data_IF_112093596258
#
_entry.id   IF_112093596258
#
_cell.length_a   1.000
_cell.length_b   1.000
_cell.length_c   1.000
_cell.angle_alpha   90.00
_cell.angle_beta   90.00
_cell.angle_gamma   90.00
#
_symmetry.space_group_name_H-M   'P 1'
#
loop_
_entity.id
_entity.type
_entity.pdbx_description
1 polymer ?
#
# COMPACT_ATOMS: atom_id res chain seq x y z
N UNK A 1 -57.94 24.16 33.40
CA UNK A 1 -56.12 23.66 33.20
C UNK A 1 -56.62 22.96 31.13
N UNK A 2 -55.70 23.27 30.64
CA UNK A 2 -54.68 23.09 30.53
C UNK A 2 -54.44 21.79 30.92
N UNK A 3 -53.17 21.02 29.82
CA UNK A 3 -52.54 20.96 28.54
C UNK A 3 -53.17 19.76 27.96
N UNK A 4 -52.05 19.63 26.67
CA UNK A 4 -51.55 19.87 25.80
C UNK A 4 -52.17 19.95 24.17
N UNK A 5 -51.47 20.08 23.53
CA UNK A 5 -51.41 19.92 21.72
C UNK A 5 -50.09 19.74 21.34
N UNK A 6 -49.56 18.63 20.26
CA UNK A 6 -48.48 18.71 19.53
C UNK A 6 -48.51 17.83 18.35
N UNK A 7 -48.96 18.36 17.03
CA UNK A 7 -49.27 17.57 16.00
C UNK A 7 -47.96 17.08 15.04
N UNK A 8 -47.87 15.62 14.89
CA UNK A 8 -46.88 15.21 14.21
C UNK A 8 -46.94 15.56 12.84
N UNK A 9 -45.39 16.73 13.02
CA UNK A 9 -45.29 17.39 11.82
C UNK A 9 -45.09 16.93 10.05
N UNK A 10 -45.74 16.75 9.40
CA UNK A 10 -45.77 16.79 7.86
C UNK A 10 -44.57 15.86 7.28
N UNK A 11 -43.42 15.18 7.53
CA UNK A 11 -42.45 14.70 6.83
C UNK A 11 -43.02 14.28 4.82
N UNK A 12 -43.25 15.29 3.71
CA UNK A 12 -43.74 14.85 2.70
C UNK A 12 -43.25 14.01 2.32
N UNK A 13 -44.13 12.76 1.11
CA UNK A 13 -44.36 11.58 1.03
C UNK A 13 -43.36 11.65 -0.08
N UNK A 14 -42.10 11.87 -0.65
CA UNK A 14 -41.07 11.69 -1.76
C UNK A 14 -41.46 11.00 -2.78
N UNK A 15 -41.85 11.28 -3.94
CA UNK A 15 -42.72 10.27 -4.94
C UNK A 15 -41.54 8.64 -5.47
N UNK A 16 -41.41 7.80 -4.99
CA UNK A 16 -40.53 7.20 -5.34
C UNK A 16 -39.81 7.51 -6.49
N UNK A 17 -40.70 7.68 -7.71
CA UNK A 17 -40.43 7.85 -9.08
C UNK A 17 -39.35 9.01 -8.98
N UNK A 18 -39.62 10.22 -8.60
CA UNK A 18 -39.12 11.38 -8.44
C UNK A 18 -37.42 10.71 -7.71
N UNK A 19 -37.39 10.40 -6.34
CA UNK A 19 -36.16 10.11 -5.63
C UNK A 19 -35.44 9.23 -6.53
N UNK A 20 -35.63 7.64 -7.18
CA UNK A 20 -35.48 7.22 -8.46
C UNK A 20 -34.36 7.82 -9.39
N UNK A 21 -35.20 9.14 -10.20
CA UNK A 21 -34.71 9.53 -11.14
C UNK A 21 -33.75 10.70 -10.30
N UNK A 22 -34.38 11.52 -9.47
CA UNK A 22 -32.91 12.37 -8.65
C UNK A 22 -31.79 11.46 -8.20
N UNK A 23 -31.95 10.52 -7.61
CA UNK A 23 -30.47 9.89 -7.15
C UNK A 23 -29.55 9.05 -8.23
N UNK A 24 -30.26 8.74 -9.57
CA UNK A 24 -29.59 8.15 -10.75
C UNK A 24 -29.12 9.38 -11.41
N UNK A 25 -29.66 10.75 -11.52
CA UNK A 25 -28.90 11.91 -12.03
C UNK A 25 -28.27 12.33 -11.09
N UNK A 26 -27.83 12.29 -9.94
CA UNK A 26 -26.77 12.56 -9.46
C UNK A 26 -25.81 11.26 -9.09
N UNK A 27 -25.82 9.91 -9.13
CA UNK A 27 -25.27 8.92 -9.45
C UNK A 27 -24.33 9.21 -10.86
N UNK A 28 -24.19 9.95 -11.65
CA UNK A 28 -24.16 10.32 -13.44
C UNK A 28 -23.05 11.62 -13.39
N UNK A 29 -23.69 12.66 -12.76
CA UNK A 29 -22.72 13.51 -12.51
C UNK A 29 -21.67 13.21 -11.56
N UNK A 30 -21.85 12.56 -10.45
CA UNK A 30 -20.47 12.51 -9.51
C UNK A 30 -19.69 11.39 -10.85
N UNK A 31 -20.13 10.38 -11.26
CA UNK A 31 -19.22 9.48 -12.44
C UNK A 31 -18.89 10.61 -13.60
N UNK A 32 -19.38 11.53 -13.90
CA UNK A 32 -19.00 12.31 -15.13
C UNK A 32 -17.54 13.24 -14.14
N UNK A 33 -17.70 14.06 -13.37
CA UNK A 33 -16.83 14.70 -11.99
C UNK A 33 -15.90 13.69 -12.29
N UNK A 34 -16.15 12.41 -11.67
CA UNK A 34 -14.53 11.77 -10.86
C UNK A 34 -14.10 11.56 -12.24
N UNK A 35 -14.71 11.36 -13.38
CA UNK A 35 -14.35 10.99 -14.58
C UNK A 35 -13.01 12.49 -15.33
N UNK A 36 -13.86 13.12 -15.26
CA UNK A 36 -13.18 14.83 -15.53
C UNK A 36 -11.90 14.67 -14.79
N UNK A 37 -12.08 14.73 -13.06
CA UNK A 37 -10.52 14.66 -12.37
C UNK A 37 -9.98 13.84 -12.49
N UNK A 38 -10.13 12.62 -12.40
CA UNK A 38 -9.14 12.03 -13.03
C UNK A 38 -8.06 11.68 -14.20
N UNK A 39 -8.97 12.39 -15.57
CA UNK A 39 -8.38 13.27 -16.15
C UNK A 39 -7.33 13.90 -16.72
N UNK A 40 -7.69 14.87 -15.39
CA UNK A 40 -6.66 15.92 -15.09
C UNK A 40 -5.47 15.79 -14.87
N UNK A 41 -5.44 14.67 -13.59
CA UNK A 41 -4.30 13.98 -13.11
C UNK A 41 -3.20 13.05 -14.16
N UNK A 42 -4.28 12.74 -15.27
CA UNK A 42 -3.21 12.29 -15.96
C UNK A 42 -1.85 12.52 -16.52
N UNK A 43 -0.89 11.74 -16.14
CA UNK A 43 0.71 12.42 -16.38
C UNK A 43 1.17 13.46 -15.38
N UNK A 44 0.00 13.41 -14.02
CA UNK A 44 0.33 14.58 -13.29
C UNK A 44 1.78 13.85 -12.78
N UNK A 45 2.65 14.89 -12.40
CA UNK A 45 3.98 14.76 -11.48
C UNK A 45 4.85 14.10 -12.66
N UNK A 46 4.87 13.54 -13.65
CA UNK A 46 5.85 12.83 -14.24
C UNK A 46 6.93 13.20 -14.84
N UNK A 47 6.84 14.39 -15.57
CA UNK A 47 7.78 15.20 -15.63
C UNK A 47 8.98 16.08 -14.88
N UNK A 48 7.98 16.07 -13.54
CA UNK A 48 8.74 16.97 -12.81
C UNK A 48 10.22 16.58 -12.29
N UNK A 49 10.83 17.67 -12.05
CA UNK A 49 12.30 16.96 -10.92
C UNK A 49 12.08 16.30 -10.08
N UNK A 50 12.82 15.93 -8.94
CA UNK A 50 12.92 15.94 -7.72
C UNK A 50 13.29 17.59 -7.19
N UNK A 51 12.85 17.48 -5.95
CA UNK A 51 12.51 18.62 -5.10
C UNK A 51 11.20 19.53 -6.24
N UNK A 52 10.59 19.18 -6.89
CA UNK A 52 9.58 20.08 -7.39
C UNK A 52 9.05 20.96 -6.18
N UNK A 53 9.05 21.78 -5.87
CA UNK A 53 8.02 22.64 -5.03
C UNK A 53 6.73 22.62 -5.28
N UNK A 54 6.35 22.85 -6.67
CA UNK A 54 5.05 22.96 -6.68
C UNK A 54 4.23 22.09 -6.66
N UNK A 55 4.90 20.57 -7.54
CA UNK A 55 4.30 19.49 -7.56
C UNK A 55 3.93 18.85 -6.54
N UNK A 56 5.28 18.90 -5.50
CA UNK A 56 4.56 18.39 -3.68
C UNK A 56 4.26 19.63 -3.27
N UNK A 57 3.96 20.66 -3.17
CA UNK A 57 2.66 21.58 -2.72
C UNK A 57 1.33 21.16 -3.05
N UNK A 58 1.16 20.57 -4.66
CA UNK A 58 -0.27 20.13 -5.06
C UNK A 58 -0.20 18.60 -4.59
N UNK A 59 0.48 17.64 -4.42
CA UNK A 59 0.06 16.39 -3.91
C UNK A 59 -0.15 16.40 -2.28
N UNK A 60 0.47 17.09 -1.73
CA UNK A 60 0.02 17.36 -0.13
C UNK A 60 -1.84 17.75 -0.26
N UNK A 61 -2.30 18.82 -1.11
CA UNK A 61 -3.90 18.53 -1.08
C UNK A 61 -4.67 17.43 -1.81
N UNK A 62 -3.49 16.78 -3.22
CA UNK A 62 -4.46 15.84 -3.42
C UNK A 62 -4.48 14.38 -2.88
N UNK A 63 -3.38 14.11 -1.80
CA UNK A 63 -3.11 13.38 -0.53
C UNK A 63 -4.88 13.36 0.32
N UNK A 64 -5.57 14.22 0.52
CA UNK A 64 -6.52 14.22 1.48
C UNK A 64 -7.84 14.47 0.33
N UNK A 65 -8.21 14.09 -0.98
CA UNK A 65 -8.84 13.92 -1.46
C UNK A 65 -9.80 12.89 -1.48
N UNK A 66 -11.07 12.90 -1.64
CA UNK A 66 -12.73 11.95 -1.41
C UNK A 66 -11.96 11.17 -2.88
N UNK A 67 -11.24 11.08 -4.02
CA UNK A 67 -11.17 10.29 -4.86
C UNK A 67 -10.09 9.60 -4.10
N UNK A 68 -9.82 8.03 -4.33
CA UNK A 68 -8.52 7.23 -3.78
C UNK A 68 -7.70 7.45 -5.10
N UNK A 69 -7.89 7.48 -6.67
CA UNK A 69 -7.45 7.63 -7.66
C UNK A 69 -6.27 9.24 -7.48
N UNK A 70 -6.70 9.97 -6.82
CA UNK A 70 -6.22 11.48 -6.43
C UNK A 70 -5.44 11.55 -5.51
N UNK A 71 -5.54 10.28 -4.82
CA UNK A 71 -4.76 10.32 -3.49
C UNK A 71 -3.55 9.46 -3.99
N UNK A 72 -3.59 8.01 -4.84
CA UNK A 72 -3.10 7.52 -5.28
C UNK A 72 -2.14 7.95 -6.48
N UNK A 73 -2.34 9.09 -7.23
CA UNK A 73 -2.13 9.56 -8.19
C UNK A 73 -0.46 10.92 -7.47
N UNK A 74 -1.27 11.05 -6.35
CA UNK A 74 -0.16 11.76 -5.30
C UNK A 74 1.14 11.44 -4.64
N UNK A 75 0.60 9.78 -4.30
CA UNK A 75 1.87 8.96 -3.55
C UNK A 75 2.26 8.50 -5.03
N UNK A 76 2.47 7.91 -5.94
CA UNK A 76 2.81 7.77 -7.48
C UNK A 76 3.84 9.43 -8.27
N UNK A 77 3.13 10.41 -7.91
CA UNK A 77 4.14 11.63 -7.93
C UNK A 77 5.03 11.87 -6.71
N UNK A 78 4.83 11.24 -5.76
CA UNK A 78 6.15 11.97 -4.37
C UNK A 78 6.90 10.45 -4.57
N UNK A 79 6.25 9.71 -4.88
CA UNK A 79 7.71 8.63 -5.23
C UNK A 79 8.65 8.91 -6.36
N UNK A 80 8.14 10.03 -7.30
CA UNK A 80 9.07 10.23 -8.35
C UNK A 80 10.10 11.82 -8.13
N UNK A 81 9.36 12.56 -7.22
CA UNK A 81 9.50 13.87 -7.05
C UNK A 81 10.40 14.53 -5.53
N UNK A 82 9.78 13.17 -4.78
CA UNK A 82 10.15 13.57 -3.60
C UNK A 82 12.05 13.64 -3.48
N UNK A 83 12.79 14.10 -2.71
CA UNK A 83 14.20 14.02 -2.29
C UNK A 83 14.17 12.91 -1.61
N UNK A 84 15.52 12.12 -1.98
CA UNK A 84 15.74 10.74 -0.69
C UNK A 84 15.80 10.98 0.41
N UNK A 85 15.38 9.93 1.40
CA UNK A 85 15.56 10.72 2.81
C UNK A 85 15.10 12.26 3.85
N UNK A 86 14.00 12.15 2.82
CA UNK A 86 13.16 13.78 3.55
C UNK A 86 12.28 12.95 4.18
N UNK A 87 12.61 13.83 5.81
CA UNK A 87 11.45 13.14 6.65
C UNK A 87 9.67 13.73 6.11
N UNK A 88 9.76 14.88 5.99
CA UNK A 88 8.17 15.49 5.49
C UNK A 88 7.90 14.61 4.27
N UNK A 89 8.07 14.60 3.47
CA UNK A 89 7.83 13.44 2.44
C UNK A 89 7.66 12.06 2.75
N UNK A 90 8.29 11.58 3.75
CA UNK A 90 8.60 9.95 4.40
C UNK A 90 6.93 9.75 5.30
N UNK A 91 6.78 11.27 6.12
CA UNK A 91 5.87 11.20 7.06
C UNK A 91 4.70 11.38 6.29
N UNK A 92 4.14 11.87 5.06
CA UNK A 92 3.30 12.04 4.39
C UNK A 92 2.69 10.80 3.37
N UNK A 93 3.87 10.43 3.13
CA UNK A 93 3.64 8.75 2.41
C UNK A 93 3.65 7.77 3.33
N UNK A 94 4.09 7.68 4.91
CA UNK A 94 3.49 6.94 6.35
C UNK A 94 2.24 6.58 6.24
N UNK A 95 1.48 8.38 6.27
CA UNK A 95 0.29 8.21 6.76
C UNK A 95 -1.22 7.21 6.00
N UNK A 96 -0.41 7.09 4.38
CA UNK A 96 -1.28 6.05 3.40
C UNK A 96 -0.62 5.14 2.91
N UNK A 97 -0.08 4.83 4.27
CA UNK A 97 -0.12 3.35 4.24
C UNK A 97 -1.38 2.74 5.00
N UNK A 98 -2.25 3.53 5.50
CA UNK A 98 -3.30 3.22 6.10
C UNK A 98 -4.48 3.72 5.51
N UNK A 99 -4.27 4.33 4.04
CA UNK A 99 -5.39 4.40 3.23
C UNK A 99 -6.27 3.29 3.27
N UNK A 100 -7.59 3.92 3.03
CA UNK A 100 -9.13 2.75 3.20
C UNK A 100 -9.05 2.21 1.37
N UNK A 101 -8.72 2.39 0.34
CA UNK A 101 -8.37 1.98 -0.33
C UNK A 101 -6.95 1.34 -1.06
N UNK A 102 -6.95 -0.12 -1.31
CA UNK A 102 -6.07 -1.14 -1.76
C UNK A 102 -4.81 -0.20 -2.89
N UNK A 103 -5.18 0.41 -3.73
CA UNK A 103 -4.33 0.83 -4.33
C UNK A 103 -3.78 2.08 -3.89
N UNK A 104 -3.95 2.76 -3.08
CA UNK A 104 -3.22 3.85 -2.24
C UNK A 104 -1.90 2.96 -1.52
N UNK A 105 -2.73 2.13 -0.42
CA UNK A 105 -2.15 1.61 0.22
C UNK A 105 -0.79 0.45 -0.50
N UNK A 106 -1.12 0.11 -1.65
CA UNK A 106 0.07 -0.48 -2.40
C UNK A 106 1.22 0.34 -2.87
N UNK A 107 0.35 1.69 -3.50
CA UNK A 107 1.50 2.64 -3.82
C UNK A 107 2.41 3.13 -2.69
N UNK A 108 1.51 3.26 -1.41
CA UNK A 108 2.47 3.89 -0.73
C UNK A 108 3.58 3.46 0.03
N UNK A 109 3.43 2.03 0.01
CA UNK A 109 4.24 1.18 0.32
C UNK A 109 5.69 1.16 -0.88
N UNK A 110 5.18 0.62 -2.05
CA UNK A 110 6.32 1.36 -3.17
C UNK A 110 7.11 2.43 -2.92
N UNK A 111 6.27 3.88 -2.47
CA UNK A 111 6.71 4.98 -2.83
C UNK A 111 7.50 5.19 -1.35
N UNK A 112 7.41 4.62 -0.24
CA UNK A 112 8.66 4.62 0.90
C UNK A 112 9.52 3.44 0.77
N UNK A 113 9.57 2.50 0.17
CA UNK A 113 10.42 1.58 -0.29
C UNK A 113 11.82 2.66 -1.58
N UNK A 114 11.29 3.96 -2.26
CA UNK A 114 12.07 4.57 -3.27
C UNK A 114 12.41 5.69 -2.70
N UNK A 115 11.70 6.39 -1.47
CA UNK A 115 11.50 7.68 -1.24
C UNK A 115 12.90 7.36 0.30
N UNK A 116 12.81 6.41 1.16
CA UNK A 116 13.52 6.67 2.18
C UNK A 116 15.28 5.64 1.96
N UNK A 117 15.80 5.84 2.48
CA UNK A 117 17.12 5.71 2.48
C UNK A 117 16.77 4.12 2.81
N UNK A 118 18.28 3.23 2.84
CA UNK A 118 18.28 2.15 2.80
C UNK A 118 18.66 1.90 4.36
N UNK A 119 18.40 0.90 5.19
CA UNK A 119 18.52 0.52 6.66
C UNK A 119 17.90 1.93 7.39
N UNK A 120 16.63 2.46 6.86
CA UNK A 120 15.95 3.16 7.53
C UNK A 120 15.27 2.41 8.41
N UNK A 121 15.12 2.51 10.01
CA UNK A 121 14.60 1.80 10.77
C UNK A 121 13.03 2.18 11.12
N UNK A 122 12.89 3.65 10.75
CA UNK A 122 11.53 4.22 10.75
C UNK A 122 10.56 3.43 9.56
N UNK A 123 11.06 3.67 8.31
CA UNK A 123 10.85 3.16 6.74
C UNK A 123 10.19 1.71 7.37
N UNK A 124 11.45 0.75 7.59
CA UNK A 124 10.88 -0.84 7.46
C UNK A 124 9.93 -0.80 8.98
N UNK A 125 9.64 -0.21 9.69
CA UNK A 125 9.35 -0.64 10.95
C UNK A 125 7.76 -0.14 10.47
N UNK A 126 7.76 0.68 9.51
CA UNK A 126 6.00 1.57 9.21
C UNK A 126 5.86 0.48 8.28
N UNK A 127 6.62 -0.12 7.18
CA UNK A 127 6.20 -1.43 6.25
C UNK A 127 5.65 -2.77 6.78
N UNK A 128 7.24 -2.91 8.23
CA UNK A 128 6.63 -4.48 8.55
C UNK A 128 5.12 -4.34 8.84
N UNK A 129 4.46 -3.34 9.14
CA UNK A 129 3.08 -3.24 9.76
C UNK A 129 2.02 -3.58 8.54
N UNK A 130 2.76 -3.80 7.48
CA UNK A 130 1.68 -3.79 6.08
C UNK A 130 2.05 -5.70 5.70
N UNK A 131 2.74 -6.39 6.38
CA UNK A 131 3.02 -7.91 6.20
C UNK A 131 1.56 -8.52 7.14
N UNK A 132 0.58 -7.33 7.25
CA UNK A 132 -0.78 -8.42 8.14
C UNK A 132 -1.99 -7.79 7.13
N UNK A 133 -1.53 -7.19 6.41
CA UNK A 133 -2.70 -6.02 5.63
C UNK A 133 -3.47 -7.10 4.89
N UNK A 134 -5.02 -6.87 5.02
CA UNK A 134 -5.64 -7.77 4.46
C UNK A 134 -5.80 -8.25 3.08
N UNK A 135 -5.24 -7.21 2.44
CA UNK A 135 -5.04 -7.99 0.61
C UNK A 135 -3.61 -8.11 0.51
N UNK A 136 -3.03 -9.02 -0.55
CA UNK A 136 -2.29 -10.05 -0.70
C UNK A 136 -1.45 -9.30 -1.71
N UNK A 137 -1.89 -8.42 -2.47
CA UNK A 137 -0.81 -7.67 -3.26
C UNK A 137 -0.07 -6.51 -2.03
N UNK A 138 -0.97 -6.09 -1.41
CA UNK A 138 -0.16 -4.99 -0.12
C UNK A 138 0.60 -5.78 0.54
N UNK A 139 0.36 -6.92 0.90
CA UNK A 139 1.68 -8.09 1.42
C UNK A 139 2.45 -7.97 0.64
N UNK A 140 2.52 -8.17 -0.33
CA UNK A 140 3.45 -8.94 -1.16
C UNK A 140 4.72 -7.49 -1.94
N UNK A 141 3.97 -6.35 -1.73
CA UNK A 141 4.45 -5.10 -1.55
C UNK A 141 5.43 -5.04 -0.49
N UNK A 142 4.94 -5.19 0.94
CA UNK A 142 5.60 -5.00 1.86
C UNK A 142 6.65 -5.79 2.07
N UNK A 143 6.60 -7.02 1.73
CA UNK A 143 7.45 -8.38 1.16
C UNK A 143 9.06 -7.44 1.17
N UNK A 144 8.70 -6.99 -0.40
CA UNK A 144 9.53 -6.44 -1.54
C UNK A 144 10.14 -5.10 -0.56
N UNK A 145 9.65 -4.26 -0.11
CA UNK A 145 10.03 -3.21 0.17
C UNK A 145 10.78 -3.83 1.54
N UNK A 146 10.72 -4.47 2.32
CA UNK A 146 11.71 -4.96 3.65
C UNK A 146 12.76 -5.64 3.16
N UNK A 147 13.39 -6.24 1.16
CA UNK A 147 14.06 -6.89 1.14
C UNK A 147 14.80 -5.47 0.03
N UNK A 148 14.59 -4.46 0.60
CA UNK A 148 14.97 -3.09 -0.43
C UNK A 148 15.86 -2.29 0.87
N UNK A 149 14.72 -2.54 2.38
CA UNK A 149 15.17 -1.24 2.91
C UNK A 149 15.98 -2.25 4.46
N UNK A 150 15.53 -3.41 4.22
CA UNK A 150 16.05 -4.06 5.32
C UNK A 150 17.78 -4.33 5.24
N UNK A 151 18.82 -3.81 6.65
CA UNK A 151 19.81 -4.09 6.98
C UNK A 151 20.52 -5.41 6.17
N UNK A 152 21.67 -5.95 6.11
CA UNK A 152 21.88 -7.20 5.50
C UNK A 152 21.56 -8.25 6.81
N UNK A 153 21.36 -9.11 7.01
CA UNK A 153 21.66 -9.93 8.21
C UNK A 153 20.56 -9.56 9.67
N UNK A 154 19.80 -8.16 9.65
CA UNK A 154 19.06 -8.10 10.79
C UNK A 154 18.08 -9.10 11.06
N UNK A 155 18.27 -10.06 12.28
CA UNK A 155 17.53 -10.88 12.43
C UNK A 155 15.84 -10.54 13.06
N UNK A 156 15.77 -9.19 13.02
CA UNK A 156 14.57 -8.96 13.18
C UNK A 156 13.70 -8.91 11.89
N UNK A 157 14.07 -8.60 10.55
CA UNK A 157 13.63 -8.20 9.49
C UNK A 157 13.60 -9.75 8.96
N UNK A 158 14.58 -10.23 9.27
CA UNK A 158 14.89 -11.77 8.68
C UNK A 158 13.31 -12.86 9.32
N UNK A 159 13.27 -12.39 10.79
CA UNK A 159 12.05 -13.13 11.28
C UNK A 159 10.52 -12.94 10.57
N UNK A 160 10.29 -11.51 10.32
CA UNK A 160 9.51 -11.26 9.89
C UNK A 160 8.99 -11.62 8.19
N UNK A 161 10.02 -12.14 7.50
CA UNK A 161 10.15 -12.53 6.42
C UNK A 161 9.98 -14.36 6.38
N UNK A 162 10.68 -14.86 7.29
CA UNK A 162 10.50 -16.24 7.74
C UNK A 162 8.38 -16.40 7.83
N UNK A 163 8.12 -15.60 9.01
CA UNK A 163 6.16 -16.35 8.93
C UNK A 163 6.01 -16.33 7.60
N UNK A 164 6.45 -15.15 6.64
CA UNK A 164 5.60 -15.17 5.29
C UNK A 164 5.99 -15.67 4.24
N UNK A 165 6.45 -17.03 4.67
CA UNK A 165 6.36 -18.34 4.15
C UNK A 165 5.09 -19.14 4.60
N UNK A 166 4.76 -18.89 5.37
CA UNK A 166 3.16 -19.51 5.78
C UNK A 166 1.95 -18.63 4.87
N UNK A 167 2.08 -17.48 4.38
CA UNK A 167 1.19 -16.80 3.59
C UNK A 167 0.15 -17.18 3.09
N UNK A 168 -1.24 -17.37 2.66
CA UNK A 168 -2.13 -18.29 1.70
C UNK A 168 -1.74 -17.92 0.47
N UNK A 169 -1.28 -16.56 0.09
CA UNK A 169 -0.84 -16.28 -1.37
C UNK A 169 0.41 -16.82 -1.76
N UNK A 170 0.32 -17.17 -2.54
CA UNK A 170 1.72 -17.89 -3.28
C UNK A 170 2.56 -16.77 -3.91
N UNK A 171 2.25 -15.61 -4.46
CA UNK A 171 3.03 -14.66 -5.12
C UNK A 171 4.16 -14.35 -3.23
N UNK A 172 3.47 -13.78 -2.28
CA UNK A 172 3.88 -13.68 -1.30
C UNK A 172 5.03 -14.41 -0.86
N UNK A 173 4.44 -15.52 -0.49
CA UNK A 173 5.86 -16.33 0.08
C UNK A 173 7.21 -16.77 -1.05
N UNK A 174 6.88 -16.21 -2.12
CA UNK A 174 8.20 -16.25 -3.50
C UNK A 174 8.80 -15.04 -3.07
N UNK A 175 7.83 -14.17 -2.97
CA UNK A 175 8.66 -12.62 -2.69
C UNK A 175 9.11 -12.74 -1.15
N UNK A 176 8.90 -13.62 -0.02
CA UNK A 176 9.50 -13.63 0.83
C UNK A 176 10.80 -14.36 0.85
N UNK A 177 11.25 -15.25 -0.13
CA UNK A 177 12.64 -15.89 -0.33
C UNK A 177 12.94 -15.46 -1.07
N UNK A 178 12.94 -14.22 -1.51
CA UNK A 178 13.74 -13.24 -2.50
C UNK A 178 13.79 -12.28 -1.91
N UNK A 179 13.38 -11.96 -0.63
CA UNK A 179 13.68 -10.57 0.31
C UNK A 179 14.76 -11.59 1.14
N UNK A 180 14.21 -12.56 1.81
CA UNK A 180 15.22 -13.05 2.68
C UNK A 180 17.00 -13.68 1.76
N UNK A 181 16.93 -13.41 0.60
CA UNK A 181 18.32 -13.96 -0.49
C UNK A 181 19.41 -12.18 -0.06
N UNK A 182 18.24 -11.58 -0.44
CA UNK A 182 18.24 -9.98 -0.53
C UNK A 182 19.12 -9.07 0.92
N UNK A 183 18.24 -9.85 1.50
CA UNK A 183 18.63 -9.93 3.21
C UNK A 183 20.06 -10.83 3.86
N UNK A 184 20.62 -11.65 3.05
CA UNK A 184 21.74 -12.83 3.05
C UNK A 184 22.97 -11.36 3.95
N UNK A 185 23.33 -12.28 4.95
CA UNK A 185 23.78 -13.81 5.35
C UNK A 185 22.58 -13.59 6.70
N UNK A 186 22.13 -15.33 6.37
CA UNK A 186 20.98 -16.08 6.94
C UNK A 186 21.90 -16.72 7.76
N UNK A 187 20.82 -17.08 8.85
CA UNK A 187 21.03 -18.29 10.68
C UNK A 187 20.42 -19.59 9.62
N UNK A 188 21.28 -20.46 10.61
CA UNK A 188 21.16 -21.90 10.26
C UNK A 188 19.44 -22.67 10.41
N UNK A 189 18.84 -21.37 11.55
CA UNK A 189 16.90 -21.93 11.89
C UNK A 189 16.75 -21.40 10.22
N UNK A 190 16.86 -20.17 9.70
CA UNK A 190 15.83 -19.54 8.71
C UNK A 190 16.54 -20.91 7.40
N UNK A 191 17.72 -21.22 7.36
CA UNK A 191 18.05 -22.30 6.17
C UNK A 191 17.67 -23.44 6.53
N UNK A 192 17.14 -23.60 7.91
CA UNK A 192 16.67 -25.67 8.32
C UNK A 192 14.98 -24.84 7.50
N UNK A 193 14.75 -23.75 7.75
CA UNK A 193 12.94 -23.23 7.40
C UNK A 193 12.55 -22.88 5.61
N UNK A 194 13.87 -22.73 5.54
CA UNK A 194 13.67 -22.73 3.62
C UNK A 194 14.07 -24.22 3.59
N UNK A 195 14.77 -24.85 3.87
CA UNK A 195 14.70 -26.39 3.81
C UNK A 195 13.69 -27.29 3.61
N UNK A 196 12.38 -26.46 4.54
CA UNK A 196 11.21 -27.01 4.85
C UNK A 196 10.31 -26.91 3.83
N UNK A 197 10.12 -25.62 3.23
CA UNK A 197 9.96 -24.66 2.21
C UNK A 197 10.41 -25.71 1.48
N UNK A 198 10.89 -25.91 0.26
CA UNK A 198 11.53 -26.31 -0.55
C UNK A 198 11.10 -27.93 -0.66
N UNK A 199 10.55 -28.68 0.66
CA UNK A 199 10.12 -29.97 0.56
C UNK A 199 8.88 -30.15 0.61
N UNK A 200 7.98 -28.99 1.29
CA UNK A 200 6.31 -29.47 1.68
C UNK A 200 5.55 -28.52 1.70
N UNK A 201 6.11 -27.03 0.95
CA UNK A 201 5.04 -26.14 0.10
C UNK A 201 3.96 -26.41 -0.67
N UNK A 202 3.09 -26.47 -0.58
CA UNK A 202 2.13 -27.08 -1.43
C UNK A 202 2.15 -26.47 -2.67
N UNK A 203 2.50 -25.16 -2.89
CA UNK A 203 3.27 -25.10 -4.41
C UNK A 203 3.71 -25.42 -4.79
N UNK A 204 4.06 -26.01 -6.18
CA UNK A 204 5.27 -26.41 -6.85
C UNK A 204 6.07 -25.37 -7.08
N UNK A 205 5.56 -24.31 -7.53
CA UNK A 205 6.54 -23.02 -7.86
C UNK A 205 7.21 -22.04 -6.33
N UNK A 206 6.67 -22.45 -4.97
CA UNK A 206 7.14 -21.92 -3.98
C UNK A 206 8.32 -23.00 -3.47
N UNK A 207 8.16 -24.47 -3.90
CA UNK A 207 8.93 -25.24 -3.90
C UNK A 207 10.37 -25.55 -4.48
N UNK A 208 10.14 -24.70 -5.64
CA UNK A 208 11.42 -24.57 -6.70
C UNK A 208 11.91 -23.09 -6.18
N UNK A 209 11.53 -22.26 -6.22
CA UNK A 209 11.71 -20.98 -5.52
C UNK A 209 12.85 -20.76 -4.37
N UNK A 210 12.19 -22.00 -3.45
CA UNK A 210 12.81 -21.74 -2.37
C UNK A 210 14.40 -22.95 -2.13
N UNK A 211 14.31 -24.08 -2.98
CA UNK A 211 15.51 -24.53 -3.44
C UNK A 211 16.62 -23.79 -4.42
N UNK A 212 16.31 -22.53 -5.32
CA UNK A 212 17.23 -21.73 -6.05
C UNK A 212 17.58 -20.68 -4.97
N UNK A 213 16.58 -19.97 -3.79
CA UNK A 213 17.12 -19.03 -2.97
C UNK A 213 18.11 -19.94 -1.84
N UNK A 214 18.14 -21.74 -1.52
CA UNK A 214 18.97 -22.11 -0.77
C UNK A 214 21.12 -22.84 -1.83
N UNK A 215 20.41 -22.58 -2.85
CA UNK A 215 21.68 -22.64 -3.75
C UNK A 215 21.92 -21.26 -3.92
N UNK A 216 21.62 -20.49 -3.84
CA UNK A 216 21.98 -18.96 -3.82
C UNK A 216 22.59 -18.40 -2.37
N UNK A 217 22.48 -18.93 -1.56
CA UNK A 217 22.77 -18.72 0.31
C UNK A 217 23.81 -19.91 0.79
N UNK A 218 24.44 -20.82 -0.51
CA UNK A 218 25.17 -22.02 -0.07
C UNK A 218 26.35 -21.68 -0.60
#
# INVERSE_FOLDING_TARGET
MRFVALGRALLPKANAAFVRTTLRSAVVSRAQELHRHRKRLDGFGKDAPRGDAKTLGACRELLKDEDWFARKTAVDALKQVADRGEENHLALLYKHLEDEDIFVREAAVDAVAEVAEPEDAVAVSKVSLRLADEDCFVRARAVVALGRLGHKGDARTLALLEDMFEDGFVPVRKRALEAVEALAPVGENLLNRLRLVAREDADRGVREAAKETLSRLG
#
